data_IF_519160924888
#
_entry.id   IF_519160924888
#
_cell.length_a   1.000
_cell.length_b   1.000
_cell.length_c   1.000
_cell.angle_alpha   90.00
_cell.angle_beta   90.00
_cell.angle_gamma   90.00
#
_symmetry.space_group_name_H-M   'P 1'
#
loop_
_entity.id
_entity.type
_entity.pdbx_description
1 polymer ?
#
# COMPACT_ATOMS: atom_id res chain seq x y z
N UNK A 1 -9.12 0.84 1.06
CA UNK A 1 -9.61 -0.38 1.26
C UNK A 1 -10.12 0.69 3.30
N UNK A 2 -11.63 0.64 3.85
CA UNK A 2 -11.92 1.77 4.79
C UNK A 2 -10.68 1.00 5.83
N UNK A 3 -10.36 1.99 6.81
CA UNK A 3 -9.77 1.88 7.60
C UNK A 3 -10.72 1.99 9.04
N UNK A 4 -10.67 1.18 9.86
CA UNK A 4 -11.39 1.01 11.36
C UNK A 4 -12.05 2.86 11.83
N UNK A 5 -10.63 3.60 11.81
CA UNK A 5 -10.48 4.66 12.18
C UNK A 5 -10.63 5.12 11.52
N UNK A 6 -12.33 6.12 11.43
CA UNK A 6 -12.62 7.17 10.19
C UNK A 6 -11.77 8.36 9.80
N UNK A 7 -10.70 8.34 10.64
CA UNK A 7 -9.96 9.72 11.01
C UNK A 7 -9.03 9.43 10.39
N UNK A 8 -8.73 8.44 10.08
CA UNK A 8 -7.17 7.64 8.91
C UNK A 8 -7.40 8.33 7.49
N UNK A 9 -7.00 8.27 6.51
CA UNK A 9 -6.73 7.99 5.01
C UNK A 9 -6.86 6.15 5.25
N UNK A 10 -7.69 6.34 3.57
CA UNK A 10 -8.04 5.28 3.37
C UNK A 10 -6.83 3.91 3.11
N UNK A 11 -6.47 2.81 3.57
CA UNK A 11 -5.48 1.89 3.37
C UNK A 11 -4.92 1.40 1.97
N UNK A 12 -4.39 1.42 1.86
CA UNK A 12 -3.74 0.77 0.36
C UNK A 12 -3.41 -0.59 0.28
N UNK A 13 -4.03 -1.67 -0.49
CA UNK A 13 -3.69 -2.70 -0.39
C UNK A 13 -3.42 -3.36 -2.25
N UNK A 14 -2.39 -4.02 -2.07
CA UNK A 14 -2.36 -4.98 -3.16
C UNK A 14 -3.36 -6.43 -3.54
N UNK A 15 -4.06 -6.21 -4.30
CA UNK A 15 -5.08 -7.41 -4.51
C UNK A 15 -4.44 -8.72 -5.01
N UNK A 16 -4.19 -9.62 -4.33
CA UNK A 16 -3.61 -11.06 -4.35
C UNK A 16 -4.48 -11.82 -5.24
N UNK A 17 -5.64 -12.06 -4.99
CA UNK A 17 -6.24 -13.34 -5.12
C UNK A 17 -8.30 -12.73 -5.21
N UNK A 18 -8.99 -13.04 -6.00
CA UNK A 18 -10.25 -12.78 -5.66
C UNK A 18 -10.85 -14.12 -5.68
N UNK A 19 -11.89 -13.99 -4.74
CA UNK A 19 -12.82 -15.30 -4.86
C UNK A 19 -13.97 -15.18 -4.43
N UNK A 20 -14.79 -15.72 -4.92
CA UNK A 20 -16.29 -15.50 -4.63
C UNK A 20 -16.78 -16.93 -4.79
N UNK A 21 -17.97 -16.83 -3.44
CA UNK A 21 -18.66 -17.89 -3.29
C UNK A 21 -19.93 -17.70 -3.95
N UNK A 22 -20.86 -19.25 -4.03
CA UNK A 22 -21.99 -19.37 -4.53
C UNK A 22 -23.45 -18.59 -4.02
N UNK A 23 -22.92 -17.81 -3.20
CA UNK A 23 -23.86 -16.88 -2.27
C UNK A 23 -23.37 -15.36 -2.35
N UNK A 24 -22.78 -15.18 -3.51
CA UNK A 24 -22.03 -14.18 -3.88
C UNK A 24 -21.15 -13.26 -2.94
N UNK A 25 -21.22 -13.78 -2.18
CA UNK A 25 -20.18 -13.05 -1.09
C UNK A 25 -18.50 -13.04 -1.33
N UNK A 26 -17.78 -11.98 -1.73
CA UNK A 26 -16.65 -11.74 -2.56
C UNK A 26 -15.50 -11.69 -1.69
N UNK A 27 -14.61 -12.82 -1.42
CA UNK A 27 -13.25 -12.34 -0.54
C UNK A 27 -12.43 -11.78 -1.32
N UNK A 28 -11.40 -10.80 -1.05
CA UNK A 28 -9.82 -10.54 -1.56
C UNK A 28 -8.77 -11.41 -0.61
N UNK A 29 -8.17 -11.86 -1.43
CA UNK A 29 -6.47 -12.20 -0.70
C UNK A 29 -5.69 -10.61 -1.15
N UNK A 30 -5.48 -10.13 -0.20
CA UNK A 30 -4.26 -8.96 0.03
C UNK A 30 -3.17 -8.50 0.31
N UNK A 31 -2.46 -7.94 -0.04
CA UNK A 31 -0.56 -7.64 0.34
C UNK A 31 -0.89 -6.18 0.99
N UNK A 32 -0.46 -6.10 2.12
CA UNK A 32 -0.96 -4.61 2.64
C UNK A 32 0.48 -3.45 2.49
N UNK A 33 0.07 -2.12 1.59
CA UNK A 33 0.98 -1.03 1.57
C UNK A 33 1.36 0.00 2.88
N UNK A 34 2.01 0.00 3.52
CA UNK A 34 2.34 0.78 4.74
C UNK A 34 2.62 2.19 4.31
N UNK A 35 2.22 3.07 4.83
CA UNK A 35 2.45 4.32 4.90
C UNK A 35 3.23 4.81 5.50
N UNK A 36 4.37 5.83 5.61
CA UNK A 36 5.86 6.10 6.07
C UNK A 36 5.76 6.15 7.74
N UNK A 37 4.11 6.73 8.08
CA UNK A 37 3.45 7.02 9.46
C UNK A 37 3.21 5.65 10.24
N UNK A 38 2.67 4.93 9.18
CA UNK A 38 2.43 3.65 9.85
C UNK A 38 4.06 2.88 10.15
N UNK A 39 5.00 2.94 9.89
CA UNK A 39 6.00 2.25 9.60
C UNK A 39 6.54 2.26 11.44
N UNK A 40 7.43 1.23 11.65
CA UNK A 40 8.07 1.55 12.92
C UNK A 40 8.97 2.94 13.57
N UNK A 41 9.99 3.16 12.38
CA UNK A 41 10.65 3.89 12.01
C UNK A 41 10.09 5.08 11.93
N UNK A 42 9.02 5.56 11.89
CA UNK A 42 7.90 6.78 11.18
C UNK A 42 8.60 7.43 10.48
N UNK A 43 7.59 8.52 9.37
CA UNK A 43 8.42 9.24 8.38
C UNK A 43 9.89 10.01 8.25
N UNK A 44 10.42 9.60 7.42
CA UNK A 44 11.43 9.99 7.22
C UNK A 44 11.43 10.92 6.11
N UNK A 45 12.70 12.36 6.53
CA UNK A 45 12.87 13.37 5.38
C UNK A 45 12.98 12.98 3.58
N UNK A 46 12.98 12.29 3.70
CA UNK A 46 13.42 11.36 2.35
C UNK A 46 12.02 10.64 2.12
N UNK A 47 10.95 10.35 2.40
CA UNK A 47 9.90 9.58 2.27
C UNK A 47 8.85 10.67 1.51
N UNK A 48 8.78 10.07 0.20
CA UNK A 48 7.83 11.23 -0.43
C UNK A 48 6.06 11.46 -0.05
N UNK A 49 5.49 12.37 -0.12
CA UNK A 49 4.50 12.07 0.57
C UNK A 49 2.85 11.27 -0.20
N UNK A 50 3.44 10.76 -1.77
CA UNK A 50 2.38 9.56 -2.20
C UNK A 50 3.68 8.28 -1.60
N UNK A 51 4.32 8.34 -0.55
CA UNK A 51 5.35 7.04 -0.90
C UNK A 51 4.77 5.96 0.05
N UNK A 52 4.37 4.54 -0.54
CA UNK A 52 3.94 3.37 0.14
C UNK A 52 5.26 2.51 0.49
N UNK A 53 5.07 1.59 1.34
CA UNK A 53 6.07 0.63 1.62
C UNK A 53 5.35 -0.65 1.15
N UNK A 54 5.54 -2.01 0.18
CA UNK A 54 4.81 -3.24 0.09
C UNK A 54 5.70 -3.75 1.25
N UNK A 55 4.75 -4.16 1.94
CA UNK A 55 4.70 -5.63 3.09
C UNK A 55 4.57 -6.78 2.94
N UNK A 56 5.30 -7.28 3.59
CA UNK A 56 5.45 -8.73 4.12
C UNK A 56 4.03 -8.90 4.49
N UNK A 57 3.15 -7.98 4.55
CA UNK A 57 1.53 -8.30 5.59
C UNK A 57 0.21 -8.94 4.99
N UNK A 58 0.26 -10.14 5.10
CA UNK A 58 -1.05 -11.04 4.12
C UNK A 58 -2.14 -11.00 4.93
N UNK A 59 -3.17 -10.61 4.17
CA UNK A 59 -4.79 -10.72 5.15
C UNK A 59 -5.74 -11.20 4.50
N UNK A 60 -7.05 -11.44 4.74
CA UNK A 60 -8.33 -12.32 3.61
C UNK A 60 -9.54 -10.70 3.90
N UNK A 61 -9.77 -9.96 3.26
CA UNK A 61 -10.78 -9.53 3.75
C UNK A 61 -12.29 -9.11 2.63
N UNK A 62 -13.27 -8.87 3.20
CA UNK A 62 -14.57 -8.54 2.27
C UNK A 62 -14.31 -7.56 1.28
N UNK A 63 -14.76 -8.19 0.03
CA UNK A 63 -14.38 -7.05 -1.36
C UNK A 63 -15.00 -5.61 -1.05
N UNK A 64 -16.58 -5.64 -0.13
CA UNK A 64 -16.76 -4.87 0.31
C UNK A 64 -16.39 -3.44 0.89
N UNK A 65 -15.12 -3.50 1.81
CA UNK A 65 -14.33 -2.80 2.08
C UNK A 65 -13.65 -1.92 1.15
N UNK A 66 -13.35 -2.33 -0.54
CA UNK A 66 -12.62 -2.04 -1.78
C UNK A 66 -13.64 -0.05 -1.24
N UNK A 67 -12.98 0.88 -1.25
CA UNK A 67 -13.53 1.77 -1.43
C UNK A 67 -13.03 2.97 -2.89
N UNK A 68 -12.15 2.35 -3.27
CA UNK A 68 -12.00 2.69 -5.10
C UNK A 68 -10.31 1.76 -5.75
N UNK A 69 -10.16 2.39 -6.58
CA UNK A 69 -8.74 1.56 -7.23
C UNK A 69 -7.76 2.80 -7.20
N UNK A 70 -6.57 2.87 -7.14
CA UNK A 70 -5.82 3.62 -6.71
C UNK A 70 -4.48 2.47 -7.84
N UNK A 71 -3.24 3.63 -8.08
CA UNK A 71 -2.20 3.23 -8.85
C UNK A 71 -1.36 3.33 -7.88
N UNK A 72 -0.14 2.30 -7.87
CA UNK A 72 1.30 2.15 -7.06
C UNK A 72 2.34 2.11 -8.29
N UNK A 73 2.88 3.22 -8.76
CA UNK A 73 4.08 3.07 -9.42
C UNK A 73 5.30 2.77 -8.87
N UNK A 74 6.54 2.29 -9.93
CA UNK A 74 7.50 2.30 -9.41
C UNK A 74 7.81 3.56 -9.17
N UNK A 75 8.92 3.84 -8.59
CA UNK A 75 10.00 5.12 -8.74
C UNK A 75 9.86 5.80 -10.04
N UNK A 76 10.78 5.14 -10.83
CA UNK A 76 11.12 5.81 -12.12
C UNK A 76 9.40 6.06 -12.58
N UNK A 77 8.68 5.32 -12.84
CA UNK A 77 7.59 5.85 -13.17
C UNK A 77 6.82 6.81 -12.98
N UNK A 78 6.62 6.82 -11.70
CA UNK A 78 6.44 8.28 -10.82
C UNK A 78 6.60 9.17 -11.22
N UNK A 79 8.05 8.98 -11.15
CA UNK A 79 8.64 10.21 -11.22
C UNK A 79 8.87 11.33 -12.69
N UNK A 80 8.19 10.10 -13.75
CA UNK A 80 7.94 10.66 -15.07
C UNK A 80 6.65 10.82 -15.67
N UNK A 81 5.92 11.32 -14.58
CA UNK A 81 3.76 11.78 -14.11
C UNK A 81 4.36 13.11 -14.62
N UNK A 82 3.49 13.41 -15.74
CA UNK A 82 3.80 15.60 -15.90
C UNK A 82 2.78 15.42 -14.92
N UNK A 83 1.67 15.02 -14.42
CA UNK A 83 0.53 15.47 -13.29
C UNK A 83 0.38 13.92 -12.00
N UNK A 84 0.58 14.77 -10.80
CA UNK A 84 0.09 13.45 -9.77
C UNK A 84 -1.35 13.43 -9.63
N UNK A 85 -2.10 13.01 -9.90
CA UNK A 85 -3.31 12.60 -9.38
C UNK A 85 -3.15 12.18 -7.53
N UNK A 86 -4.44 12.35 -6.98
CA UNK A 86 -4.61 11.45 -5.95
C UNK A 86 -4.76 10.54 -5.35
N UNK A 87 -4.48 9.78 -6.62
CA UNK A 87 -5.01 8.47 -6.40
C UNK A 87 -3.59 7.42 -6.95
N UNK A 88 -2.54 8.54 -7.37
CA UNK A 88 -1.17 8.16 -7.61
C UNK A 88 0.05 8.05 -6.50
N UNK A 89 0.21 6.71 -6.38
CA UNK A 89 0.98 6.87 -5.13
C UNK A 89 2.67 5.78 -5.67
N UNK A 90 3.73 5.98 -5.30
CA UNK A 90 5.02 4.97 -5.33
C UNK A 90 5.19 4.20 -4.69
N UNK A 91 6.27 3.25 -4.77
CA UNK A 91 6.58 2.21 -3.93
C UNK A 91 8.33 2.13 -4.49
N UNK A 92 9.19 1.58 -3.52
CA UNK A 92 10.59 1.99 -4.13
C UNK A 92 11.01 0.97 -2.81
N UNK A 93 10.48 0.45 -1.95
CA UNK A 93 10.95 -0.43 -1.15
C UNK A 93 9.96 -1.67 -0.52
N UNK A 94 10.59 -2.50 -0.16
CA UNK A 94 9.36 -3.91 0.52
C UNK A 94 9.91 -3.42 2.30
N UNK A 95 8.83 -3.88 2.87
CA UNK A 95 8.92 -3.57 4.30
C UNK A 95 8.67 -4.85 4.93
N UNK A 96 9.18 -5.10 6.06
CA UNK A 96 9.06 -6.64 6.97
C UNK A 96 8.11 -5.90 7.89
N UNK A 97 6.84 -6.32 7.89
CA UNK A 97 6.10 -5.23 9.25
C UNK A 97 6.32 -6.08 10.66
N UNK A 98 6.90 -7.17 10.31
CA UNK A 98 7.27 -7.76 12.19
C UNK A 98 8.48 -6.94 12.68
N UNK A 99 9.67 -6.85 11.52
CA UNK A 99 11.10 -6.58 12.22
C UNK A 99 10.75 -4.97 11.60
N UNK A 100 10.36 -4.09 11.17
CA UNK A 100 10.88 -2.77 10.72
C UNK A 100 11.55 -2.69 9.85
N UNK A 101 12.26 -3.61 8.63
CA UNK A 101 13.64 -3.83 8.00
C UNK A 101 13.16 -3.55 6.76
N UNK A 102 13.52 -2.60 5.74
CA UNK A 102 13.18 -2.52 4.63
C UNK A 102 14.02 -2.92 3.61
N UNK A 103 14.10 -3.35 1.96
CA UNK A 103 14.41 -4.28 1.04
C UNK A 103 14.26 -3.58 -0.18
N UNK A 104 15.20 -2.87 -0.88
CA UNK A 104 16.44 -3.06 -0.61
C UNK A 104 17.30 -1.97 0.99
N UNK A 105 18.26 -2.61 1.71
CA UNK A 105 18.35 -1.87 2.65
C UNK A 105 19.40 -0.77 2.29
N UNK A 106 20.09 -0.40 1.26
CA UNK A 106 20.54 0.59 0.62
C UNK A 106 19.91 1.08 -0.66
N UNK A 107 19.91 1.85 -0.64
CA UNK A 107 19.08 3.30 -1.87
C UNK A 107 20.50 3.25 -2.59
N UNK A 108 20.82 3.07 -3.86
CA UNK A 108 21.89 3.13 -4.74
C UNK A 108 21.46 4.66 -4.57
N UNK A 109 22.39 5.20 -4.11
CA UNK A 109 22.53 6.74 -4.76
C UNK A 109 23.22 7.65 -6.30
#
# INVERSE_FOLDING_TARGET
MRPYDTDKPPHVVRVEKIEADHRNNAKVRVRWYYRPEESIGGRRKLHGTNELFLSDHFDIQSAHTIEGKCIVHTFKNYTNLENVGTEDYFCRFEYNAATGSFTPDCVAV
#
